data_IF_016864459496
#
_entry.id   IF_016864459496
#
_cell.length_a   1.000
_cell.length_b   1.000
_cell.length_c   1.000
_cell.angle_alpha   90.00
_cell.angle_beta   90.00
_cell.angle_gamma   90.00
#
_symmetry.space_group_name_H-M   'P 1'
#
loop_
_entity.id
_entity.type
_entity.pdbx_description
1 polymer ?
#
# COMPACT_ATOMS: atom_id res chain seq x y z
N UNK A 1 23.03 3.56 -39.87
CA UNK A 1 22.49 3.12 -38.32
C UNK A 1 21.14 4.51 -38.56
N UNK A 2 19.84 3.56 -38.34
CA UNK A 2 18.45 4.27 -38.65
C UNK A 2 18.65 5.35 -37.09
N UNK A 3 18.27 6.24 -37.32
CA UNK A 3 18.11 7.12 -35.55
C UNK A 3 16.48 6.42 -35.55
N UNK A 4 17.33 6.09 -34.14
CA UNK A 4 16.51 5.62 -33.18
C UNK A 4 15.19 6.43 -32.97
N UNK A 5 13.80 6.51 -32.79
CA UNK A 5 12.97 7.53 -32.28
C UNK A 5 12.93 7.72 -31.08
N UNK A 6 13.00 9.19 -30.74
CA UNK A 6 13.04 9.86 -29.48
C UNK A 6 11.65 9.93 -29.12
N UNK A 7 11.23 8.97 -27.93
CA UNK A 7 9.68 9.19 -27.38
C UNK A 7 9.62 10.23 -26.72
N UNK A 8 8.29 10.84 -26.85
CA UNK A 8 7.98 11.74 -26.26
C UNK A 8 8.10 11.92 -24.21
N UNK A 9 7.56 10.39 -24.13
CA UNK A 9 7.59 9.92 -22.85
C UNK A 9 7.75 8.18 -22.59
N UNK A 10 8.51 7.92 -21.32
CA UNK A 10 8.79 6.89 -20.96
C UNK A 10 7.91 6.58 -19.82
N UNK A 11 6.76 5.26 -20.05
CA UNK A 11 6.40 5.14 -18.77
C UNK A 11 6.86 4.06 -17.75
N UNK A 12 7.28 4.10 -16.28
CA UNK A 12 8.34 3.28 -16.21
C UNK A 12 7.35 2.21 -15.02
N UNK A 13 6.98 1.16 -15.45
CA UNK A 13 6.01 -0.02 -14.38
C UNK A 13 4.43 0.10 -15.13
N UNK A 14 3.93 -0.70 -15.24
CA UNK A 14 2.45 -1.10 -15.74
C UNK A 14 1.31 -1.61 -14.45
N UNK A 15 1.66 -1.29 -13.52
CA UNK A 15 0.60 -1.26 -12.22
C UNK A 15 -0.43 -0.54 -12.74
N UNK A 16 -1.54 -0.34 -11.40
CA UNK A 16 -2.35 0.69 -11.96
C UNK A 16 -2.02 1.69 -11.82
N UNK A 17 -1.30 2.51 -11.40
CA UNK A 17 -0.67 3.87 -11.14
C UNK A 17 0.12 3.77 -12.66
N UNK A 18 0.63 3.63 -13.18
CA UNK A 18 1.38 3.30 -14.52
C UNK A 18 0.19 3.37 -15.60
N UNK A 19 -0.83 2.69 -15.81
CA UNK A 19 -1.90 1.98 -16.70
C UNK A 19 -2.77 3.85 -16.37
N UNK A 20 -3.40 3.93 -15.43
CA UNK A 20 -3.95 5.55 -15.23
C UNK A 20 -3.06 6.33 -15.68
N UNK A 21 -1.86 6.53 -16.06
CA UNK A 21 -0.77 7.45 -16.61
C UNK A 21 -0.82 7.20 -17.76
N UNK A 22 -1.06 6.04 -18.79
CA UNK A 22 -0.74 5.85 -19.74
C UNK A 22 -2.17 6.18 -20.72
N UNK A 23 -3.65 6.35 -19.73
CA UNK A 23 -4.81 6.71 -20.20
C UNK A 23 -4.60 8.18 -20.42
N UNK A 24 -4.25 8.67 -19.33
CA UNK A 24 -3.13 10.36 -19.16
C UNK A 24 -3.04 10.85 -20.18
N UNK A 25 -2.03 10.10 -20.59
CA UNK A 25 -1.19 10.47 -21.91
C UNK A 25 -1.87 10.32 -23.43
N UNK A 26 -2.37 9.16 -23.62
CA UNK A 26 -2.92 8.88 -24.32
C UNK A 26 -4.79 10.06 -24.64
N UNK A 27 -4.92 10.37 -23.38
CA UNK A 27 -6.03 11.78 -23.76
C UNK A 27 -5.51 12.79 -24.44
N UNK A 28 -4.10 12.47 -23.85
CA UNK A 28 -3.69 13.90 -24.23
C UNK A 28 -3.02 13.94 -25.59
N UNK A 29 -2.55 13.12 -26.45
CA UNK A 29 -2.23 13.08 -27.39
C UNK A 29 -0.27 13.28 -27.43
N UNK A 30 -0.11 12.91 -26.22
CA UNK A 30 1.28 12.43 -26.25
C UNK A 30 1.43 10.61 -26.81
N UNK A 31 3.03 10.82 -26.96
CA UNK A 31 3.09 9.45 -27.74
C UNK A 31 4.39 8.86 -26.48
N UNK A 32 3.86 7.76 -25.84
CA UNK A 32 4.37 7.03 -25.11
C UNK A 32 5.11 5.47 -25.35
N UNK A 33 5.26 5.10 -24.37
CA UNK A 33 5.45 3.34 -23.81
C UNK A 33 5.54 3.24 -22.71
N UNK A 34 4.90 2.15 -21.98
CA UNK A 34 4.86 1.81 -20.67
C UNK A 34 5.84 0.64 -20.71
N UNK A 35 7.13 0.47 -20.00
CA UNK A 35 7.73 -0.38 -20.32
C UNK A 35 7.29 -1.04 -18.35
N UNK A 36 7.47 -2.57 -19.13
CA UNK A 36 6.71 -3.51 -17.76
C UNK A 36 7.61 -4.64 -17.42
N UNK A 37 8.49 -4.76 -16.52
CA UNK A 37 9.38 -5.95 -16.31
C UNK A 37 8.74 -7.53 -16.52
N UNK A 38 7.85 -7.51 -15.88
CA UNK A 38 7.14 -8.72 -15.81
C UNK A 38 5.64 -8.47 -16.25
N UNK A 39 4.51 -9.11 -15.53
CA UNK A 39 3.25 -9.01 -16.06
C UNK A 39 2.19 -7.64 -15.62
N UNK A 40 1.41 -7.25 -16.36
CA UNK A 40 0.09 -5.96 -15.42
C UNK A 40 0.44 -6.46 -14.37
N UNK A 41 0.38 -5.37 -13.31
CA UNK A 41 0.03 -5.95 -11.61
C UNK A 41 0.87 -6.83 -11.32
N UNK A 42 2.12 -6.69 -11.51
CA UNK A 42 3.01 -8.08 -10.74
C UNK A 42 3.05 -8.21 -9.36
N UNK A 43 3.00 -7.08 -8.94
CA UNK A 43 2.98 -7.36 -7.14
C UNK A 43 2.03 -7.52 -6.77
N UNK A 44 0.36 -7.35 -7.36
CA UNK A 44 -0.60 -7.69 -7.32
C UNK A 44 -0.51 -9.78 -7.72
N UNK A 45 0.02 -9.98 -8.02
CA UNK A 45 0.24 -11.18 -8.93
C UNK A 45 0.84 -12.12 -7.81
N UNK A 46 2.19 -11.21 -7.33
CA UNK A 46 2.88 -12.41 -6.87
C UNK A 46 3.06 -12.15 -5.27
N UNK A 47 2.71 -10.76 -5.08
CA UNK A 47 2.55 -10.83 -3.21
C UNK A 47 1.30 -10.92 -3.02
N UNK A 48 0.19 -11.64 -3.05
CA UNK A 48 -0.89 -11.34 -2.34
C UNK A 48 -1.21 -13.19 -2.19
N UNK A 49 -1.94 -13.30 -1.02
CA UNK A 49 -2.34 -14.32 -0.78
C UNK A 49 -4.03 -14.85 -1.27
N UNK A 50 -4.02 -16.01 -1.20
CA UNK A 50 -5.82 -16.70 -2.10
C UNK A 50 -6.63 -15.83 -1.59
N UNK A 51 -6.75 -15.08 -0.13
CA UNK A 51 -8.09 -14.70 0.40
C UNK A 51 -8.40 -13.30 0.42
N UNK A 52 -6.83 -13.23 -0.33
CA UNK A 52 -6.84 -11.44 -0.14
C UNK A 52 -7.70 -10.72 -1.17
N UNK A 53 -8.43 -9.99 -0.66
CA UNK A 53 -9.55 -8.61 -1.26
C UNK A 53 -9.06 -7.52 -1.04
N UNK A 54 -9.38 -6.41 -1.84
CA UNK A 54 -9.51 -5.18 -1.42
C UNK A 54 -10.05 -4.76 -0.27
N UNK A 55 -9.45 -3.26 0.31
CA UNK A 55 -10.18 -3.07 1.30
C UNK A 55 -10.57 -1.77 1.34
N UNK A 56 -10.61 -1.15 -0.18
CA UNK A 56 -11.23 -0.09 -0.92
C UNK A 56 -12.53 -0.55 -1.34
N UNK A 57 -13.97 -0.30 -1.44
CA UNK A 57 -15.42 -0.55 -2.23
C UNK A 57 -14.52 -0.37 -4.02
N UNK A 58 -15.81 -0.41 -4.94
CA UNK A 58 -15.04 -0.82 -6.14
C UNK A 58 -15.39 1.16 -6.73
N UNK A 59 -16.37 1.57 -5.73
CA UNK A 59 -16.63 3.36 -6.46
C UNK A 59 -15.04 3.85 -5.88
N UNK A 60 -14.10 3.36 -5.23
CA UNK A 60 -12.84 3.97 -4.53
C UNK A 60 -11.47 3.03 -6.03
N UNK A 61 -12.12 2.36 -6.93
CA UNK A 61 -10.87 2.08 -7.50
C UNK A 61 -11.15 1.70 -8.82
N UNK A 62 -10.99 3.22 -9.30
CA UNK A 62 -11.21 3.92 -10.88
C UNK A 62 -10.63 3.15 -11.55
N UNK A 63 -9.46 3.59 -11.22
CA UNK A 63 -7.98 2.80 -12.36
C UNK A 63 -8.24 1.32 -12.96
N UNK A 64 -8.98 0.79 -12.09
CA UNK A 64 -9.33 -0.91 -12.22
C UNK A 64 -10.35 -0.50 -13.10
N UNK A 65 -11.47 0.26 -13.73
CA UNK A 65 -12.34 0.57 -14.74
C UNK A 65 -13.35 0.01 -14.24
N UNK A 66 -14.71 0.14 -14.39
CA UNK A 66 -16.13 0.59 -13.55
C UNK A 66 -16.03 -1.36 -13.11
N UNK A 67 -16.76 -1.13 -11.80
CA UNK A 67 -17.10 -2.02 -11.00
C UNK A 67 -18.14 -1.73 -10.06
N UNK A 68 -19.02 -2.68 -9.47
CA UNK A 68 -20.15 -2.77 -8.80
C UNK A 68 -19.58 -1.83 -7.30
N UNK A 69 -20.85 -0.91 -6.79
CA UNK A 69 -20.30 0.20 -6.09
C UNK A 69 -19.67 -0.37 -4.91
N UNK A 70 -20.56 -0.90 -4.34
CA UNK A 70 -19.88 -1.89 -2.63
C UNK A 70 -19.06 -3.29 -2.70
N UNK A 71 -18.52 -3.82 -4.30
CA UNK A 71 -17.96 -5.14 -4.13
C UNK A 71 -16.49 -4.63 -3.62
N UNK A 72 -15.61 -5.76 -3.25
CA UNK A 72 -14.30 -5.61 -2.65
C UNK A 72 -13.50 -6.90 -3.31
N UNK A 73 -12.90 -6.13 -4.53
CA UNK A 73 -12.57 -6.79 -5.91
C UNK A 73 -11.59 -8.07 -4.94
N UNK A 74 -11.45 -9.03 -5.11
CA UNK A 74 -10.42 -10.36 -5.08
C UNK A 74 -9.18 -10.06 -5.82
N UNK A 75 -7.68 -10.32 -5.51
CA UNK A 75 -6.59 -10.28 -5.83
C UNK A 75 -6.75 -10.75 -7.43
N UNK A 76 -7.33 -11.79 -7.79
CA UNK A 76 -7.68 -12.01 -9.37
C UNK A 76 -8.26 -11.53 -10.05
N UNK A 77 -9.20 -11.09 -9.09
CA UNK A 77 -9.91 -10.08 -10.02
C UNK A 77 -9.19 -8.62 -10.17
N UNK A 78 -8.42 -8.38 -9.87
CA UNK A 78 -7.43 -6.54 -10.00
C UNK A 78 -6.62 -7.47 -10.93
N UNK A 79 -6.23 -8.31 -11.02
CA UNK A 79 -4.65 -8.77 -11.17
C UNK A 79 -6.17 -8.93 -13.02
N UNK A 80 -6.98 -9.37 -13.51
CA UNK A 80 -7.76 -9.76 -14.60
C UNK A 80 -8.34 -8.52 -15.09
N UNK A 81 -8.37 -7.19 -14.37
CA UNK A 81 -8.59 -6.19 -14.64
C UNK A 81 -7.66 -5.39 -15.15
N UNK A 82 -6.48 -5.46 -14.43
CA UNK A 82 -4.78 -4.85 -15.15
C UNK A 82 -4.75 -5.21 -16.31
N UNK A 83 -4.38 -6.38 -16.27
CA UNK A 83 -4.04 -7.38 -17.68
C UNK A 83 -5.61 -6.62 -18.78
N UNK A 84 -6.66 -6.59 -18.73
CA UNK A 84 -7.64 -5.87 -20.11
C UNK A 84 -7.41 -4.61 -19.89
N UNK A 85 -6.83 -3.88 -19.19
CA UNK A 85 -6.19 -2.40 -19.43
C UNK A 85 -5.38 -1.84 -20.03
N UNK A 86 -4.51 -2.76 -19.51
CA UNK A 86 -2.69 -2.61 -20.86
C UNK A 86 -2.94 -3.40 -21.49
N UNK A 87 -3.79 -4.14 -22.01
CA UNK A 87 -4.36 -4.63 -23.62
C UNK A 87 -4.81 -3.54 -24.62
N UNK A 88 -5.37 -2.26 -24.19
CA UNK A 88 -5.84 -1.36 -24.55
C UNK A 88 -4.95 0.15 -24.71
N UNK A 89 -3.43 -0.52 -24.01
CA UNK A 89 -2.24 0.34 -23.69
C UNK A 89 -0.99 0.29 -24.46
N UNK A 90 -0.01 1.22 -24.70
CA UNK A 90 1.04 0.62 -25.31
C UNK A 90 2.37 0.04 -24.45
N UNK A 91 2.18 -0.76 -24.10
CA UNK A 91 2.77 -1.60 -23.00
C UNK A 91 3.76 -2.56 -23.28
N UNK A 92 4.83 -2.34 -23.15
CA UNK A 92 5.77 -3.51 -23.40
C UNK A 92 6.59 -4.21 -21.95
N UNK A 93 6.03 -5.80 -22.41
CA UNK A 93 5.92 -6.58 -21.01
C UNK A 93 7.42 -7.31 -21.34
N UNK A 94 7.75 -7.62 -20.22
CA UNK A 94 9.63 -8.37 -20.09
C UNK A 94 10.32 -7.21 -20.28
N UNK A 95 10.39 -6.22 -20.13
CA UNK A 95 11.37 -5.34 -20.39
C UNK A 95 11.65 -4.80 -19.02
N UNK A 96 12.45 -4.93 -18.27
CA UNK A 96 13.12 -4.58 -17.40
C UNK A 96 14.14 -3.47 -17.54
N UNK A 97 13.36 -1.84 -16.79
CA UNK A 97 14.21 -1.17 -16.76
C UNK A 97 15.38 -0.94 -15.52
N UNK A 98 16.38 -0.79 -16.20
CA UNK A 98 18.03 -1.14 -15.65
C UNK A 98 18.16 -0.33 -15.00
N UNK A 99 18.77 1.08 -15.57
CA UNK A 99 18.71 2.28 -15.43
C UNK A 99 18.09 3.24 -15.97
N UNK A 100 17.86 4.59 -15.63
CA UNK A 100 17.51 5.73 -15.97
C UNK A 100 18.53 6.75 -15.31
N UNK A 101 19.32 7.86 -16.47
CA UNK A 101 19.92 8.37 -16.30
C UNK A 101 19.65 9.83 -17.29
N UNK A 102 19.55 11.27 -16.69
CA UNK A 102 19.35 12.34 -17.83
C UNK A 102 20.80 12.04 -18.95
N UNK A 103 19.78 13.22 -20.14
CA UNK A 103 20.79 12.83 -21.63
C UNK A 103 20.60 14.21 -21.96
N UNK A 104 21.00 15.12 -22.29
CA UNK A 104 20.53 16.51 -22.79
C UNK A 104 19.84 16.88 -22.03
N UNK A 105 18.64 17.11 -23.38
CA UNK A 105 17.45 17.92 -22.52
C UNK A 105 16.29 16.77 -22.25
N UNK A 106 16.63 15.13 -22.07
CA UNK A 106 16.03 14.32 -21.84
C UNK A 106 16.56 13.41 -20.73
N UNK A 107 16.23 12.03 -21.78
CA UNK A 107 16.50 10.94 -20.59
C UNK A 107 16.91 9.62 -21.60
N UNK A 108 18.02 8.85 -20.59
CA UNK A 108 18.18 7.58 -21.57
C UNK A 108 17.82 6.44 -20.35
N UNK A 109 16.49 5.69 -21.03
CA UNK A 109 16.25 4.86 -20.41
C UNK A 109 17.31 3.48 -20.95
N UNK A 110 17.91 2.53 -20.03
CA UNK A 110 18.40 1.38 -20.33
C UNK A 110 17.42 0.58 -19.59
N UNK A 111 17.39 -0.62 -20.83
CA UNK A 111 16.47 -1.98 -20.71
C UNK A 111 17.77 -3.12 -20.75
N UNK A 112 16.87 -4.53 -20.72
CA UNK A 112 17.91 -5.74 -20.95
C UNK A 112 18.49 -5.49 -22.27
N UNK A 113 17.27 -5.14 -23.50
CA UNK A 113 18.08 -5.38 -24.52
C UNK A 113 17.76 -4.39 -25.34
N UNK A 114 17.68 -3.00 -24.70
CA UNK A 114 17.63 -1.79 -25.85
C UNK A 114 18.19 -0.82 -24.42
N UNK A 115 18.55 0.14 -25.58
CA UNK A 115 18.79 1.60 -25.32
C UNK A 115 17.97 2.65 -25.63
N UNK A 116 17.23 3.17 -24.50
CA UNK A 116 16.02 3.92 -25.58
C UNK A 116 16.17 5.44 -25.32
N UNK A 117 16.07 6.20 -25.97
CA UNK A 117 15.77 7.77 -25.46
C UNK A 117 14.25 8.57 -25.41
N UNK A 118 14.30 9.69 -24.34
CA UNK A 118 13.13 9.72 -23.97
C UNK A 118 13.24 10.88 -23.62
N UNK A 119 11.92 12.04 -24.01
CA UNK A 119 12.00 13.75 -23.69
C UNK A 119 11.70 13.65 -22.24
N UNK A 120 10.67 12.86 -21.80
CA UNK A 120 10.28 12.94 -20.45
C UNK A 120 10.08 11.48 -20.09
N UNK A 121 9.69 11.51 -18.78
CA UNK A 121 9.86 10.08 -18.00
C UNK A 121 8.83 9.90 -16.95
N UNK A 122 8.10 9.19 -16.67
CA UNK A 122 7.20 8.86 -15.19
C UNK A 122 7.38 7.51 -14.73
N UNK A 123 8.08 8.06 -13.70
CA UNK A 123 8.17 6.60 -12.98
C UNK A 123 7.11 6.16 -12.14
N UNK A 124 6.30 4.42 -12.57
CA UNK A 124 5.10 4.47 -11.60
C UNK A 124 5.25 2.92 -11.25
N UNK A 125 6.56 3.23 -10.67
CA UNK A 125 6.91 1.60 -10.24
C UNK A 125 7.03 1.51 -8.48
N UNK A 126 6.18 2.03 -8.13
CA UNK A 126 5.54 2.09 -6.99
C UNK A 126 6.61 1.95 -5.42
N UNK A 127 5.93 1.97 -4.59
CA UNK A 127 7.20 2.07 -3.03
C UNK A 127 6.84 0.73 -2.15
N UNK A 128 5.91 -0.23 -2.61
CA UNK A 128 5.48 -1.23 -1.90
C UNK A 128 5.85 -2.38 -2.71
N UNK A 129 7.18 -2.70 -2.82
CA UNK A 129 7.64 -3.92 -3.62
C UNK A 129 9.10 -4.95 -3.26
N UNK A 130 9.56 -3.96 -2.29
CA UNK A 130 10.99 -4.16 -1.56
C UNK A 130 10.52 -5.02 0.26
N UNK A 131 10.21 -6.41 0.64
CA UNK A 131 10.18 -6.74 1.67
C UNK A 131 10.68 -6.13 2.94
N UNK A 132 10.39 -5.59 3.80
CA UNK A 132 11.51 -5.40 4.69
C UNK A 132 10.87 -6.17 5.97
N UNK A 133 12.38 -6.74 6.34
CA UNK A 133 12.13 -7.94 7.35
C UNK A 133 13.39 -7.03 8.64
N UNK A 134 12.54 -6.77 9.60
CA UNK A 134 13.75 -6.28 10.78
C UNK A 134 15.06 -7.13 10.93
N UNK A 135 16.00 -6.80 11.42
CA UNK A 135 16.85 -7.16 12.02
C UNK A 135 16.86 -8.63 12.90
N UNK A 136 15.60 -8.75 13.67
CA UNK A 136 15.48 -9.50 14.57
C UNK A 136 15.11 -10.76 14.28
N UNK A 137 14.93 -10.65 12.65
CA UNK A 137 14.33 -11.72 11.91
C UNK A 137 16.32 -12.86 12.02
N UNK A 138 17.22 -12.63 11.53
CA UNK A 138 18.41 -12.95 11.77
C UNK A 138 18.76 -14.12 13.18
N UNK A 139 18.71 -13.26 14.04
CA UNK A 139 18.45 -13.99 15.42
C UNK A 139 17.49 -14.77 15.87
N UNK A 140 16.19 -15.83 14.66
CA UNK A 140 15.21 -16.44 14.88
C UNK A 140 16.07 -17.87 14.52
N UNK A 141 15.57 -19.01 15.14
CA UNK A 141 16.51 -20.32 14.93
C UNK A 141 16.07 -20.90 13.41
N UNK A 142 16.39 -21.08 12.74
CA UNK A 142 16.92 -21.66 11.27
C UNK A 142 15.29 -22.93 11.44
N UNK A 143 15.07 -23.41 12.01
CA UNK A 143 13.89 -24.28 12.18
C UNK A 143 12.54 -23.51 11.73
N UNK A 144 12.36 -22.38 12.24
CA UNK A 144 11.15 -21.95 12.07
C UNK A 144 11.22 -21.62 11.46
N UNK A 145 9.98 -21.45 10.40
CA UNK A 145 10.18 -21.09 9.17
C UNK A 145 9.44 -19.49 9.49
N UNK A 146 10.18 -18.73 8.29
CA UNK A 146 9.91 -16.98 8.40
C UNK A 146 9.02 -16.96 6.65
N UNK A 147 8.26 -16.36 6.64
CA UNK A 147 7.75 -15.22 5.43
C UNK A 147 6.83 -13.87 5.75
N UNK A 148 7.49 -13.31 4.38
CA UNK A 148 7.51 -11.87 4.71
C UNK A 148 5.71 -11.95 4.20
N UNK A 149 4.94 -10.98 4.24
CA UNK A 149 3.69 -10.76 3.42
C UNK A 149 3.75 -11.10 2.32
N UNK A 150 4.86 -10.49 1.25
CA UNK A 150 4.97 -10.70 -0.27
C UNK A 150 5.03 -12.69 -0.37
N UNK A 151 5.48 -13.17 0.46
CA UNK A 151 5.23 -14.31 -0.05
C UNK A 151 4.95 -15.22 0.87
N UNK A 152 3.65 -15.01 1.59
CA UNK A 152 2.56 -15.97 2.16
C UNK A 152 1.49 -15.84 1.29
N UNK A 153 1.11 -16.89 1.16
CA UNK A 153 -0.42 -17.70 0.00
C UNK A 153 -1.31 -18.55 0.97
N UNK A 154 -1.48 -18.30 2.19
CA UNK A 154 -2.47 -18.97 3.50
C UNK A 154 -2.31 -19.59 3.90
N UNK A 155 -3.17 -20.07 4.75
CA UNK A 155 -2.78 -21.15 6.08
C UNK A 155 -1.88 -22.24 5.87
N UNK A 156 -2.50 -22.85 4.76
CA UNK A 156 -2.12 -24.02 4.13
C UNK A 156 -0.72 -23.97 3.38
N UNK A 157 0.08 -22.90 3.25
CA UNK A 157 1.68 -22.45 2.66
C UNK A 157 2.46 -22.82 4.00
N UNK A 158 2.16 -22.92 5.43
CA UNK A 158 2.73 -22.68 6.51
C UNK A 158 2.88 -24.19 7.06
N UNK A 159 3.86 -24.18 8.01
CA UNK A 159 4.31 -25.43 8.37
C UNK A 159 3.34 -25.82 9.15
N UNK A 160 2.76 -26.92 9.73
CA UNK A 160 1.77 -27.10 10.88
C UNK A 160 2.42 -26.86 12.68
N UNK A 161 1.18 -26.04 13.28
CA UNK A 161 1.57 -25.35 14.51
C UNK A 161 0.97 -23.85 14.77
N UNK A 162 1.54 -23.63 15.75
CA UNK A 162 1.28 -22.07 15.57
C UNK A 162 2.04 -20.60 14.88
N UNK A 163 1.70 -19.57 14.42
CA UNK A 163 2.21 -18.99 13.26
C UNK A 163 1.91 -17.13 14.52
N UNK A 164 2.68 -16.73 14.21
CA UNK A 164 3.62 -15.29 15.11
C UNK A 164 3.59 -14.34 13.73
N UNK A 165 2.42 -13.48 13.96
CA UNK A 165 2.19 -12.51 13.11
C UNK A 165 2.87 -11.33 13.64
N UNK A 166 3.67 -10.45 12.75
CA UNK A 166 4.82 -9.62 13.31
C UNK A 166 4.15 -8.25 12.49
N UNK A 167 3.48 -6.84 13.03
CA UNK A 167 2.69 -5.98 12.64
C UNK A 167 1.32 -6.18 12.16
N UNK A 168 0.83 -5.46 13.31
CA UNK A 168 -0.91 -5.34 13.01
C UNK A 168 -1.43 -4.24 12.40
N UNK A 169 -0.57 -3.83 11.00
CA UNK A 169 -1.61 -2.70 10.28
C UNK A 169 -2.15 -3.67 9.05
N UNK A 170 -2.49 -2.98 8.00
CA UNK A 170 -3.64 -3.87 7.27
C UNK A 170 -3.29 -4.96 6.82
N UNK A 171 -2.12 -5.84 6.35
CA UNK A 171 -1.96 -7.31 6.08
C UNK A 171 -1.52 -7.84 7.35
N UNK A 172 -1.23 -7.31 8.24
CA UNK A 172 -0.91 -8.28 9.17
C UNK A 172 -2.22 -8.66 10.28
N UNK A 173 -3.45 -7.20 10.17
CA UNK A 173 -5.03 -7.92 10.27
C UNK A 173 -5.08 -8.70 9.84
N UNK A 174 -5.45 -8.57 8.58
CA UNK A 174 -5.73 -9.29 7.42
C UNK A 174 -5.29 -11.25 7.77
N UNK A 175 -4.41 -10.90 7.77
CA UNK A 175 -3.23 -12.38 7.48
C UNK A 175 -3.73 -13.22 8.87
N UNK A 176 -3.75 -12.61 10.55
CA UNK A 176 -4.15 -12.81 11.28
C UNK A 176 -5.72 -13.42 11.05
N UNK A 177 -6.78 -12.63 10.39
CA UNK A 177 -7.99 -13.43 10.40
C UNK A 177 -8.23 -15.01 9.24
N UNK A 178 -7.07 -14.45 8.28
CA UNK A 178 -7.04 -15.94 7.23
C UNK A 178 -6.54 -17.08 8.35
N UNK A 179 -5.50 -17.05 9.03
CA UNK A 179 -5.07 -17.99 9.45
C UNK A 179 -5.84 -18.41 10.68
N UNK A 180 -6.66 -17.23 11.37
CA UNK A 180 -8.05 -17.75 12.69
C UNK A 180 -8.35 -18.47 11.78
N UNK A 181 -9.68 -18.02 10.21
CA UNK A 181 -10.46 -18.84 9.76
C UNK A 181 -9.58 -20.16 9.50
N UNK A 182 -8.31 -20.54 9.29
CA UNK A 182 -7.85 -21.41 8.46
C UNK A 182 -7.46 -23.13 10.12
N UNK A 183 -8.46 -21.89 10.69
CA UNK A 183 -7.84 -23.09 12.13
C UNK A 183 -6.67 -22.79 12.52
N UNK A 184 -5.84 -21.92 12.54
CA UNK A 184 -4.52 -22.39 12.77
C UNK A 184 -4.36 -21.00 14.49
N UNK A 185 -3.57 -21.66 15.36
CA UNK A 185 -3.26 -20.75 16.47
C UNK A 185 -2.17 -19.18 16.01
N UNK A 186 -2.76 -18.04 16.41
CA UNK A 186 -1.95 -16.78 16.21
C UNK A 186 -1.42 -16.11 17.60
N UNK A 187 -0.44 -15.57 17.56
CA UNK A 187 0.22 -14.86 17.62
C UNK A 187 0.14 -13.16 17.16
N UNK A 188 -0.36 -12.28 17.69
CA UNK A 188 -0.13 -10.95 16.83
C UNK A 188 0.61 -10.02 17.57
N UNK A 189 1.90 -9.35 16.98
CA UNK A 189 2.97 -8.77 17.72
C UNK A 189 1.93 -7.76 16.98
N UNK A 190 1.59 -6.76 18.24
CA UNK A 190 0.87 -4.82 17.85
C UNK A 190 1.96 -3.98 17.55
N UNK A 191 1.39 -2.92 17.01
CA UNK A 191 1.83 -1.43 17.00
C UNK A 191 1.07 -0.32 16.69
N UNK A 192 0.89 0.92 17.02
CA UNK A 192 -0.18 1.80 17.56
C UNK A 192 -0.32 2.06 15.75
N UNK A 193 -1.54 1.81 15.49
CA UNK A 193 -1.68 2.13 14.10
C UNK A 193 -3.67 1.97 14.05
N UNK A 194 -3.78 3.33 13.61
CA UNK A 194 -5.27 3.48 13.65
C UNK A 194 -6.07 2.63 12.56
N UNK A 195 -7.73 2.69 13.29
CA UNK A 195 -8.36 1.50 13.03
C UNK A 195 -9.98 2.56 12.37
N UNK A 196 -10.57 1.87 11.23
CA UNK A 196 -11.60 2.52 10.29
C UNK A 196 -12.49 1.73 10.71
N UNK A 197 -13.92 2.43 11.79
CA UNK A 197 -14.98 1.70 11.58
C UNK A 197 -15.64 1.59 10.41
N UNK A 198 -16.22 0.87 10.06
CA UNK A 198 -16.79 0.60 8.44
C UNK A 198 -17.91 1.82 8.46
N UNK A 199 -18.94 1.58 9.02
CA UNK A 199 -20.12 2.71 9.24
C UNK A 199 -19.98 3.83 9.90
N UNK A 200 -21.05 4.79 9.35
CA UNK A 200 -21.10 5.85 10.95
C UNK A 200 -22.58 6.52 10.25
N UNK A 201 -23.69 7.04 11.54
CA UNK A 201 -24.65 7.23 10.17
C UNK A 201 -25.21 7.26 9.19
N UNK A 202 -25.70 5.85 9.84
CA UNK A 202 -26.10 5.14 8.10
C UNK A 202 -25.31 5.19 6.55
N UNK A 203 -24.10 5.64 6.71
CA UNK A 203 -23.47 5.55 5.70
C UNK A 203 -21.87 4.58 6.01
N UNK A 204 -21.14 4.66 4.86
CA UNK A 204 -19.69 4.16 4.94
C UNK A 204 -18.90 5.44 5.62
N UNK A 205 -18.21 5.07 6.19
CA UNK A 205 -17.04 5.76 6.95
C UNK A 205 -16.16 6.48 5.53
N UNK A 206 -16.20 5.85 4.94
CA UNK A 206 -14.89 6.10 3.32
C UNK A 206 -15.43 7.47 2.59
N UNK A 207 -17.14 7.15 2.43
CA UNK A 207 -18.07 7.94 2.16
C UNK A 207 -17.85 9.78 2.27
N UNK A 208 -17.97 9.37 3.73
CA UNK A 208 -18.31 10.75 4.55
C UNK A 208 -17.11 11.43 4.66
N UNK A 209 -15.63 10.38 4.95
CA UNK A 209 -14.43 10.96 4.97
C UNK A 209 -13.94 11.42 3.58
N UNK A 210 -14.76 11.34 2.04
CA UNK A 210 -14.62 11.70 0.88
C UNK A 210 -15.38 13.38 0.93
N UNK A 211 -16.78 13.35 1.52
CA UNK A 211 -17.09 14.36 1.72
C UNK A 211 -16.41 15.48 2.32
N UNK A 212 -16.14 14.97 3.40
CA UNK A 212 -15.15 16.00 4.66
C UNK A 212 -13.51 16.18 3.83
N UNK A 213 -13.31 16.10 2.81
CA UNK A 213 -12.50 16.58 2.25
C UNK A 213 -11.06 15.92 3.17
N UNK A 214 -11.04 14.79 3.45
CA UNK A 214 -9.96 14.08 4.55
C UNK A 214 -8.70 13.21 3.56
N UNK A 215 -9.59 12.73 1.98
CA UNK A 215 -8.34 12.16 1.27
C UNK A 215 -7.78 13.12 0.40
N UNK A 216 -8.14 14.91 0.38
CA UNK A 216 -7.65 15.74 -0.27
C UNK A 216 -6.09 16.57 0.46
N UNK A 217 -6.13 16.55 1.89
CA UNK A 217 -5.46 17.04 2.72
C UNK A 217 -4.22 16.55 1.92
N UNK A 218 -3.12 17.64 1.88
CA UNK A 218 -1.96 18.01 1.36
C UNK A 218 -0.80 17.97 2.59
N UNK A 219 0.35 17.15 2.11
CA UNK A 219 1.66 17.05 2.78
C UNK A 219 2.06 18.71 3.39
N UNK A 220 1.70 19.89 2.53
CA UNK A 220 1.98 20.90 3.27
C UNK A 220 0.97 21.74 4.12
N UNK A 221 -0.31 20.63 4.34
CA UNK A 221 -1.45 21.00 5.31
C UNK A 221 -1.63 20.21 6.25
N UNK A 222 -0.78 19.31 6.93
CA UNK A 222 -0.79 18.39 7.95
C UNK A 222 -0.28 19.24 9.15
N UNK A 223 -1.02 19.19 10.30
CA UNK A 223 -0.58 19.56 11.60
C UNK A 223 0.60 18.90 11.86
N UNK A 224 0.84 18.25 11.80
CA UNK A 224 2.09 16.68 11.96
C UNK A 224 2.63 16.30 10.63
N UNK A 225 3.66 16.60 9.77
CA UNK A 225 4.23 15.63 8.63
C UNK A 225 4.79 13.96 9.29
N UNK A 226 5.06 13.84 10.96
CA UNK A 226 4.97 12.08 10.86
C UNK A 226 3.47 11.63 10.38
N UNK A 227 2.74 12.39 10.04
CA UNK A 227 1.53 11.69 9.86
C UNK A 227 1.52 10.72 8.08
N UNK A 228 2.47 11.39 7.33
CA UNK A 228 2.84 10.96 6.21
C UNK A 228 3.46 9.24 6.35
N UNK A 229 4.28 9.10 7.84
CA UNK A 229 5.33 8.01 7.85
C UNK A 229 3.91 7.71 8.74
N UNK A 230 3.09 7.23 8.91
CA UNK A 230 2.45 6.08 9.35
C UNK A 230 2.14 5.16 8.95
N UNK A 231 1.47 4.15 9.61
CA UNK A 231 0.62 3.01 8.74
C UNK A 231 -0.27 3.14 8.00
N UNK A 232 -1.07 2.48 7.10
CA UNK A 232 -2.24 2.56 6.44
C UNK A 232 -3.36 2.32 8.00
N UNK A 233 -4.20 2.89 8.30
CA UNK A 233 -5.27 2.33 8.96
C UNK A 233 -5.84 0.85 8.86
N UNK A 234 -6.14 0.30 9.71
CA UNK A 234 -7.00 -1.09 9.41
C UNK A 234 -8.30 -0.77 8.92
N UNK A 235 -8.56 -1.36 8.18
CA UNK A 235 -9.83 -1.30 7.55
C UNK A 235 -9.72 -3.02 6.86
N UNK A 236 -10.83 -3.27 7.43
CA UNK A 236 -11.98 -4.69 7.05
C UNK A 236 -11.96 -4.87 5.34
N UNK A 237 -11.65 -5.75 4.74
CA UNK A 237 -12.15 -6.29 3.48
C UNK A 237 -13.39 -6.61 3.69
N UNK A 238 -14.35 -6.13 2.54
CA UNK A 238 -16.16 -6.89 2.46
C UNK A 238 -17.09 -6.05 3.65
N UNK A 239 -16.48 -4.77 3.98
CA UNK A 239 -17.76 -4.26 4.37
C UNK A 239 -17.84 -4.21 6.03
N UNK A 240 -17.32 -4.01 6.75
CA UNK A 240 -17.30 -4.34 8.65
C UNK A 240 -15.80 -3.81 8.44
N UNK A 241 -16.15 -3.64 10.34
CA UNK A 241 -15.31 -3.37 11.38
C UNK A 241 -14.40 -4.06 11.20
N UNK A 242 -12.95 -3.67 11.42
CA UNK A 242 -11.89 -4.63 11.92
C UNK A 242 -11.41 -3.59 13.17
N UNK A 243 -10.70 -4.01 14.07
CA UNK A 243 -10.21 -4.11 15.59
C UNK A 243 -8.87 -5.03 16.35
N UNK A 244 -7.55 -4.82 16.50
CA UNK A 244 -6.86 -5.64 17.57
C UNK A 244 -8.41 -6.24 18.83
N UNK A 245 -9.03 -5.51 19.40
CA UNK A 245 -10.21 -6.42 19.98
C UNK A 245 -11.05 -7.17 19.40
N UNK A 246 -11.24 -7.26 18.33
CA UNK A 246 -12.37 -8.25 17.43
C UNK A 246 -11.06 -8.88 17.38
N UNK A 247 -10.32 -9.08 16.86
CA UNK A 247 -9.10 -10.15 16.38
C UNK A 247 -8.70 -11.17 17.55
N UNK A 248 -8.94 -10.22 19.13
CA UNK A 248 -8.56 -11.09 20.10
C UNK A 248 -9.59 -12.10 20.41
N UNK A 249 -10.79 -11.14 20.35
CA UNK A 249 -11.98 -11.87 20.50
C UNK A 249 -12.15 -13.45 19.62
N UNK A 250 -12.00 -13.13 18.22
CA UNK A 250 -11.67 -14.42 17.65
C UNK A 250 -10.72 -15.44 18.05
N UNK A 251 -9.52 -14.94 18.57
CA UNK A 251 -8.86 -16.16 19.55
C UNK A 251 -7.83 -15.90 19.11
N UNK A 252 -7.08 -14.90 18.24
CA UNK A 252 -5.82 -14.05 18.14
C UNK A 252 -4.98 -13.36 19.78
N UNK A 253 -3.99 -13.92 19.94
CA UNK A 253 -2.94 -13.46 21.27
C UNK A 253 -2.69 -12.28 20.68
N UNK A 254 -2.74 -11.62 21.30
CA UNK A 254 -2.00 -10.05 21.07
C UNK A 254 -0.71 -10.00 22.12
N UNK A 255 0.18 -9.78 21.32
CA UNK A 255 2.06 -9.42 22.06
C UNK A 255 2.57 -7.90 22.11
N UNK A 256 2.79 -7.29 22.26
CA UNK A 256 3.67 -5.72 22.41
C UNK A 256 4.69 -6.13 21.01
N UNK A 257 5.81 -5.06 21.14
CA UNK A 257 6.29 -5.42 19.61
C UNK A 257 7.40 -5.98 20.26
N UNK A 258 7.96 -7.00 19.40
CA UNK A 258 9.22 -8.08 19.41
C UNK A 258 9.94 -7.09 19.96
N UNK A 259 11.02 -7.13 20.57
CA UNK A 259 12.49 -6.92 21.91
C UNK A 259 13.74 -7.17 21.18
N UNK A 260 13.79 -8.79 21.70
CA UNK A 260 14.92 -9.35 21.50
C UNK A 260 14.41 -10.82 21.34
N UNK A 261 15.25 -12.09 20.91
CA UNK A 261 15.18 -13.35 20.90
C UNK A 261 16.40 -14.12 21.34
N UNK A 262 16.17 -14.50 22.55
CA UNK A 262 17.76 -15.47 23.25
C UNK A 262 16.89 -16.98 23.28
N UNK A 263 17.77 -17.66 22.44
CA UNK A 263 17.76 -19.18 21.89
C UNK A 263 16.51 -19.09 20.88
N UNK A 264 15.52 -19.96 22.27
CA UNK A 264 14.14 -20.01 21.49
C UNK A 264 13.04 -18.57 22.05
N UNK A 265 13.51 -17.77 22.78
CA UNK A 265 12.37 -17.37 23.46
C UNK A 265 12.72 -15.64 22.68
N UNK A 266 11.09 -15.37 22.68
CA UNK A 266 10.60 -14.08 21.81
C UNK A 266 10.77 -13.38 23.49
N UNK A 267 11.12 -11.64 23.86
CA UNK A 267 10.57 -10.54 24.66
C UNK A 267 10.26 -9.69 23.88
N UNK A 268 8.81 -9.30 24.62
CA UNK A 268 8.10 -8.53 24.02
C UNK A 268 7.78 -7.63 25.20
N UNK A 269 7.83 -5.74 24.53
CA UNK A 269 7.19 -4.72 25.06
C UNK A 269 6.04 -4.84 25.78
N UNK A 270 5.08 -3.93 26.53
CA UNK A 270 4.20 -4.42 27.15
C UNK A 270 2.87 -3.38 26.30
N UNK A 271 3.23 -2.94 24.61
CA UNK A 271 2.34 -1.46 24.71
C UNK A 271 1.34 -2.44 24.34
N UNK A 272 0.38 -3.38 24.17
CA UNK A 272 -0.57 -3.88 23.81
C UNK A 272 -2.16 -3.10 23.99
N UNK A 273 -2.15 -2.66 25.14
CA UNK A 273 -3.30 -1.64 25.57
C UNK A 273 -3.12 -0.52 24.53
N UNK A 274 -1.44 0.27 24.67
CA UNK A 274 -1.21 1.40 24.21
C UNK A 274 -1.69 1.49 22.57
N UNK A 275 -1.47 -0.23 22.60
CA UNK A 275 -1.36 0.05 20.74
C UNK A 275 -3.49 0.45 20.41
N UNK A 276 -3.89 -0.59 21.38
CA UNK A 276 -5.14 -0.36 20.92
C UNK A 276 -6.04 0.70 21.32
N UNK A 277 -5.54 1.80 22.27
CA UNK A 277 -5.95 2.91 22.74
C UNK A 277 -5.63 3.62 21.63
N UNK A 278 -4.43 3.93 20.93
CA UNK A 278 -4.17 4.11 19.66
C UNK A 278 -4.89 4.23 18.83
N UNK A 279 -5.45 3.50 18.15
CA UNK A 279 -6.56 2.98 17.35
C UNK A 279 -7.66 3.69 17.61
N UNK A 280 -8.00 3.01 18.58
CA UNK A 280 -9.68 3.99 19.46
C UNK A 280 -9.21 5.41 19.45
N UNK A 281 -8.74 5.52 19.38
CA UNK A 281 -7.99 7.37 19.15
C UNK A 281 -8.30 7.88 18.23
N UNK A 282 -7.80 6.87 17.10
CA UNK A 282 -7.92 7.23 15.71
C UNK A 282 -8.97 6.74 15.29
N UNK A 283 -9.85 6.27 15.43
CA UNK A 283 -11.10 5.92 15.13
C UNK A 283 -12.17 7.18 15.47
N UNK A 284 -12.06 7.58 16.86
CA UNK A 284 -12.69 8.81 17.68
C UNK A 284 -12.10 10.08 16.64
N UNK A 285 -11.06 10.19 16.36
CA UNK A 285 -10.59 11.47 15.35
C UNK A 285 -11.18 11.61 13.98
N UNK A 286 -11.64 10.60 13.70
CA UNK A 286 -13.01 10.53 12.50
C UNK A 286 -13.99 10.19 12.43
N UNK A 287 -14.27 10.32 13.45
CA UNK A 287 -15.75 10.86 13.71
C UNK A 287 -15.92 12.17 13.68
N UNK A 288 -15.07 12.35 14.70
CA UNK A 288 -14.97 14.18 14.61
C UNK A 288 -15.28 14.78 13.34
N UNK A 289 -14.22 14.05 12.58
CA UNK A 289 -14.46 14.93 11.28
C UNK A 289 -15.52 14.87 10.60
N UNK A 290 -16.34 13.89 11.06
CA UNK A 290 -17.31 13.30 10.49
C UNK A 290 -18.63 14.26 10.45
N UNK A 291 -18.80 14.65 12.27
CA UNK A 291 -19.62 15.10 12.97
C UNK A 291 -19.70 16.62 11.71
N UNK A 292 -17.99 17.30 12.54
CA UNK A 292 -17.90 18.49 11.72
C UNK A 292 -18.10 18.76 10.60
N UNK A 293 -18.64 18.05 9.77
CA UNK A 293 -18.23 17.83 7.92
C UNK A 293 -20.01 18.04 7.99
N UNK A 294 -20.61 16.94 8.58
CA UNK A 294 -22.12 17.19 8.81
C UNK A 294 -22.72 18.22 9.77
N UNK A 295 -22.52 18.79 10.55
CA UNK A 295 -22.80 20.11 11.43
C UNK A 295 -22.63 21.59 10.06
N UNK A 296 -20.99 21.64 9.51
CA UNK A 296 -21.00 22.73 8.81
C UNK A 296 -22.09 22.70 7.47
N UNK A 297 -22.21 21.20 6.91
CA UNK A 297 -22.80 21.34 5.88
C UNK A 297 -24.87 20.97 5.84
N UNK A 298 -24.51 21.00 7.16
CA UNK A 298 -26.46 21.18 7.68
C UNK A 298 -27.16 19.98 7.19
N UNK A 299 -26.81 19.16 6.93
CA UNK A 299 -26.96 17.19 6.64
C UNK A 299 -28.03 16.93 7.66
N UNK A 300 -28.78 16.24 7.27
CA UNK A 300 -29.62 14.98 8.13
C UNK A 300 -29.21 13.97 8.24
N UNK A 301 -28.63 13.53 8.79
CA UNK A 301 -28.03 12.38 9.16
C UNK A 301 -28.65 11.16 10.42
N UNK A 302 -28.97 9.88 10.22
CA UNK A 302 -29.10 9.11 11.53
C UNK A 302 -28.17 9.13 12.47
N UNK A 303 -28.48 8.63 13.58
CA UNK A 303 -27.98 8.18 14.85
C UNK A 303 -26.65 7.62 14.97
N UNK A 304 -25.73 7.93 15.06
CA UNK A 304 -24.30 7.15 15.05
C UNK A 304 -24.33 5.90 15.81
N UNK A 305 -24.43 4.36 14.76
CA UNK A 305 -24.65 3.43 15.23
C UNK A 305 -23.18 3.31 15.97
N UNK A 306 -23.06 1.63 17.28
CA UNK A 306 -22.02 1.27 17.86
C UNK A 306 -21.39 0.54 17.23
N UNK A 307 -20.24 0.62 16.92
CA UNK A 307 -19.09 -0.21 16.54
C UNK A 307 -18.84 -1.48 17.78
N UNK A 308 -19.02 -2.37 16.91
CA UNK A 308 -19.31 -4.14 17.99
C UNK A 308 -17.55 -4.06 17.60
N UNK A 309 -16.34 -3.91 17.19
CA UNK A 309 -15.44 -4.24 17.07
C UNK A 309 -14.38 -3.86 18.30
N UNK A 310 -14.68 -2.21 18.98
CA UNK A 310 -14.58 -1.21 19.68
C UNK A 310 -14.80 -2.19 21.08
N UNK A 311 -15.51 -2.85 21.57
CA UNK A 311 -15.86 -3.58 22.63
C UNK A 311 -14.42 -4.14 23.32
N UNK A 312 -14.34 -3.81 25.00
CA UNK A 312 -13.60 -4.00 25.54
C UNK A 312 -13.31 -5.54 25.39
N UNK A 313 -11.99 -5.87 25.70
CA UNK A 313 -11.29 -7.17 26.18
C UNK A 313 -10.73 -7.36 27.10
N UNK A 314 -11.14 -8.01 27.81
CA UNK A 314 -9.95 -8.18 29.28
C UNK A 314 -8.78 -9.28 28.85
N UNK A 315 -7.64 -8.63 28.27
CA UNK A 315 -6.04 -9.23 28.01
C UNK A 315 -5.36 -8.94 28.90
N UNK A 316 -4.52 -10.28 28.87
CA UNK A 316 -3.30 -10.97 29.85
C UNK A 316 -2.10 -10.91 28.70
N UNK A 317 -2.06 -10.17 28.07
CA UNK A 317 -0.39 -10.20 26.46
C UNK A 317 1.03 -10.61 27.70
N UNK A 318 1.18 -11.64 26.99
CA UNK A 318 2.49 -12.75 27.49
C UNK A 318 3.73 -11.41 27.01
N UNK A 319 4.61 -10.97 27.87
CA UNK A 319 5.68 -10.54 27.30
C UNK A 319 6.79 -11.61 26.95
N UNK A 320 6.92 -12.66 27.18
CA UNK A 320 7.79 -13.79 26.44
C UNK A 320 6.76 -15.04 25.93
N UNK A 321 7.49 -15.24 24.93
CA UNK A 321 7.04 -16.68 23.88
C UNK A 321 8.02 -17.35 23.77
N UNK A 322 8.08 -18.97 24.35
CA UNK A 322 9.19 -20.08 23.93
C UNK A 322 8.32 -20.58 22.52
N UNK A 323 9.34 -20.35 22.01
CA UNK A 323 8.85 -21.22 20.48
C UNK A 323 8.28 -22.36 20.28
N UNK A 324 8.98 -23.04 21.04
CA UNK A 324 8.62 -24.68 21.03
C UNK A 324 7.65 -25.25 21.92
N UNK A 325 7.82 -24.02 23.29
CA UNK A 325 6.32 -24.20 24.41
C UNK A 325 5.01 -24.06 23.49
N UNK A 326 5.18 -23.13 22.53
CA UNK A 326 3.58 -23.10 21.91
C UNK A 326 3.39 -23.19 20.98
N UNK A 327 4.33 -24.23 20.41
CA UNK A 327 4.34 -24.45 19.23
C UNK A 327 4.13 -24.01 17.88
N UNK A 328 5.16 -22.98 18.12
CA UNK A 328 4.90 -21.51 16.87
C UNK A 328 6.04 -22.17 15.62
N UNK A 329 5.14 -22.56 14.75
CA UNK A 329 6.01 -23.10 13.71
C UNK A 329 6.98 -22.24 12.70
N UNK A 330 6.05 -20.81 12.40
CA UNK A 330 6.18 -20.02 11.53
C UNK A 330 5.90 -18.61 12.01
N UNK A 331 7.09 -17.86 11.14
CA UNK A 331 6.87 -16.07 11.24
C UNK A 331 6.67 -15.50 10.32
N UNK A 332 5.15 -14.80 9.91
CA UNK A 332 4.69 -14.00 9.13
C UNK A 332 5.16 -12.46 9.25
N UNK A 333 6.21 -12.08 8.31
CA UNK A 333 6.87 -10.52 8.38
C UNK A 333 5.42 -9.62 8.04
N UNK A 334 4.74 -8.35 8.74
CA UNK A 334 4.07 -7.85 7.83
C UNK A 334 4.40 -6.73 8.54
N UNK A 335 5.94 -6.43 8.15
CA UNK A 335 7.04 -5.11 8.51
C UNK A 335 7.14 -3.99 6.81
N UNK A 336 5.89 -4.80 6.59
CA UNK A 336 6.02 -3.36 5.44
C UNK A 336 6.53 -3.53 4.26
N UNK A 337 6.94 -2.55 3.33
CA UNK A 337 7.80 -2.33 2.19
C UNK A 337 8.44 -1.23 2.01
N UNK A 338 9.35 -1.42 1.63
CA UNK A 338 10.21 0.01 0.27
C UNK A 338 9.90 -0.10 -1.29
N UNK A 339 9.87 1.30 -1.58
CA UNK A 339 9.90 0.90 -3.22
C UNK A 339 11.69 0.66 -3.97
N UNK A 340 11.87 -0.28 -4.50
CA UNK A 340 13.36 -0.20 -5.36
C UNK A 340 12.87 0.35 -6.42
N UNK A 341 14.14 2.07 -6.23
CA UNK A 341 14.58 3.11 -7.02
C UNK A 341 16.16 2.72 -7.59
N UNK A 342 16.78 1.28 -7.42
CA UNK A 342 17.90 1.28 -8.45
C UNK A 342 18.78 1.41 -8.85
N UNK A 343 17.39 1.45 -10.01
CA UNK A 343 17.80 1.86 -11.09
C UNK A 343 17.84 3.20 -11.54
N UNK A 344 17.66 4.13 -10.81
CA UNK A 344 17.55 5.57 -10.74
C UNK A 344 19.49 5.85 -10.62
N UNK A 345 19.78 6.97 -11.83
CA UNK A 345 20.82 7.00 -11.44
C UNK A 345 21.34 7.88 -10.19
N UNK A 346 22.48 7.70 -9.69
CA UNK A 346 22.69 8.81 -8.22
C UNK A 346 22.07 10.23 -8.12
N UNK A 347 22.20 10.87 -9.63
CA UNK A 347 22.07 12.15 -9.45
C UNK A 347 20.32 12.59 -9.31
N UNK A 348 19.41 11.26 -9.47
CA UNK A 348 18.44 11.49 -9.58
C UNK A 348 17.76 10.96 -7.86
N UNK A 349 18.42 10.63 -6.99
CA UNK A 349 18.29 10.03 -5.87
C UNK A 349 19.10 10.91 -4.19
N UNK A 350 18.41 10.75 -3.72
CA UNK A 350 18.62 11.43 -2.20
C UNK A 350 20.01 10.50 -1.96
N UNK A 351 20.85 10.90 -0.79
CA UNK A 351 22.13 10.16 0.05
C UNK A 351 21.29 8.82 0.52
N UNK A 352 20.08 8.67 0.78
CA UNK A 352 19.36 7.68 1.21
C UNK A 352 18.98 6.40 0.19
N UNK A 353 19.01 6.49 -1.86
CA UNK A 353 18.81 5.95 -2.29
C UNK A 353 17.35 6.32 -3.19
N UNK A 354 16.58 6.84 -2.31
CA UNK A 354 15.48 7.58 -2.43
C UNK A 354 15.25 8.74 -3.35
N UNK A 355 14.46 8.76 -3.90
CA UNK A 355 13.78 9.59 -5.58
C UNK A 355 13.47 10.89 -4.68
N UNK A 356 14.64 11.99 -5.30
CA UNK A 356 14.54 13.66 -5.02
C UNK A 356 13.13 14.02 -5.63
N UNK A 357 12.08 14.36 -5.16
CA UNK A 357 11.22 14.80 -6.02
C UNK A 357 10.79 15.92 -4.79
N UNK A 358 9.74 16.95 -5.43
CA UNK A 358 9.45 18.21 -5.06
C UNK A 358 7.70 17.51 -5.83
N UNK A 359 6.59 17.06 -4.35
CA UNK A 359 5.40 16.65 -5.06
C UNK A 359 5.06 15.54 -6.27
N UNK A 360 5.20 15.73 -7.10
CA UNK A 360 5.12 14.40 -7.74
C UNK A 360 6.39 14.90 -9.13
N UNK A 361 6.85 16.27 -9.00
CA UNK A 361 8.24 16.61 -10.24
C UNK A 361 9.30 15.90 -9.65
N UNK A 362 10.16 15.08 -10.05
CA UNK A 362 11.63 14.78 -9.71
C UNK A 362 12.35 16.40 -10.05
N UNK A 363 13.66 15.99 -9.27
CA UNK A 363 14.62 17.79 -9.82
C UNK A 363 14.63 17.95 -10.99
N UNK A 364 15.25 17.11 -11.69
CA UNK A 364 15.33 17.17 -13.32
C UNK A 364 13.83 17.44 -14.07
N UNK A 365 13.99 18.55 -14.46
CA UNK A 365 12.89 18.71 -15.51
C UNK A 365 12.68 17.83 -16.84
N UNK A 366 11.49 17.02 -16.56
CA UNK A 366 10.64 15.88 -17.72
C UNK A 366 10.96 14.74 -16.92
N UNK A 367 11.21 14.59 -15.33
CA UNK A 367 10.64 13.44 -14.60
C UNK A 367 9.55 13.98 -13.95
N UNK A 368 8.68 12.85 -13.63
CA UNK A 368 7.94 12.66 -12.60
C UNK A 368 7.60 11.74 -12.12
N UNK A 369 6.89 11.24 -10.75
CA UNK A 369 6.50 10.19 -10.38
C UNK A 369 5.36 9.91 -10.22
N UNK A 370 4.49 8.82 -10.73
CA UNK A 370 3.22 8.75 -9.95
C UNK A 370 2.92 7.17 -9.43
N UNK A 371 1.93 6.86 -7.94
CA UNK A 371 1.58 5.98 -7.26
C UNK A 371 2.56 5.67 -5.98
N UNK A 372 2.94 6.53 -5.44
CA UNK A 372 3.90 7.08 -4.26
C UNK A 372 2.88 7.72 -3.26
N UNK A 373 3.50 7.43 -1.78
CA UNK A 373 1.89 7.87 -0.75
C UNK A 373 2.64 9.28 -0.91
N UNK A 374 1.52 10.04 -0.55
CA UNK A 374 1.81 11.43 -0.23
C UNK A 374 2.06 12.18 -1.13
N UNK A 375 1.71 11.80 -2.35
CA UNK A 375 2.71 12.80 -3.95
C UNK A 375 2.73 13.83 -3.36
N UNK A 376 1.01 14.31 -3.92
CA UNK A 376 0.47 15.57 -3.71
C UNK A 376 -0.55 15.57 -2.93
N UNK A 377 -1.43 14.67 -2.58
CA UNK A 377 -2.45 14.71 -1.68
C UNK A 377 -2.29 13.01 -0.66
N UNK A 378 -3.08 13.34 1.12
CA UNK A 378 -3.17 11.84 1.33
C UNK A 378 -3.38 10.39 0.35
N UNK A 379 -4.87 10.75 -0.80
CA UNK A 379 -5.06 9.88 -1.45
C UNK A 379 -4.11 9.30 -2.37
N UNK A 380 -2.87 10.20 -2.74
CA UNK A 380 -2.09 9.39 -3.61
C UNK A 380 -1.24 8.28 -3.12
N UNK A 381 -1.01 7.67 -4.17
CA UNK A 381 -0.04 6.18 -3.08
C UNK A 381 -1.26 5.29 -3.10
N UNK A 382 -2.95 5.20 -3.47
CA UNK A 382 -3.79 4.34 -3.22
C UNK A 382 -4.83 4.33 -4.49
N UNK A 383 -4.95 3.57 -5.11
CA UNK A 383 -6.13 3.23 -6.37
C UNK A 383 -7.05 4.55 -6.12
N UNK A 384 -7.47 4.75 -5.38
CA UNK A 384 -8.30 6.20 -5.39
C UNK A 384 -7.85 7.51 -5.51
N UNK A 385 -6.63 7.36 -5.85
CA UNK A 385 -5.96 8.50 -6.44
C UNK A 385 -5.25 8.96 -7.49
N UNK A 386 -4.81 7.63 -7.68
CA UNK A 386 -3.62 7.29 -9.31
C UNK A 386 -4.38 8.15 -10.68
N UNK A 387 -5.48 8.18 -11.32
CA UNK A 387 -6.45 9.12 -11.73
C UNK A 387 -5.95 10.64 -11.84
N UNK A 388 -6.16 11.15 -10.73
CA UNK A 388 -6.06 12.31 -10.44
C UNK A 388 -4.53 12.83 -10.36
N UNK A 389 -3.95 12.06 -9.50
CA UNK A 389 -2.37 12.36 -10.36
C UNK A 389 -1.68 12.59 -11.03
N UNK A 390 -2.21 11.14 -12.14
CA UNK A 390 -2.04 11.26 -13.56
C UNK A 390 -2.37 11.86 -14.63
N UNK A 391 -3.59 12.39 -13.95
CA UNK A 391 -4.35 13.58 -14.78
C UNK A 391 -3.23 15.13 -14.70
N UNK A 392 -3.34 15.10 -13.78
CA UNK A 392 -2.09 16.99 -13.13
C UNK A 392 -0.69 16.41 -13.93
N UNK A 393 -0.14 15.38 -13.72
CA UNK A 393 1.04 14.74 -14.53
C UNK A 393 0.70 15.06 -15.85
N UNK A 394 -0.04 14.20 -16.49
CA UNK A 394 -0.43 14.56 -17.84
C UNK A 394 0.04 15.61 -18.70
N UNK A 395 -0.86 16.55 -17.71
CA UNK A 395 -0.73 17.91 -17.92
C UNK A 395 0.26 18.70 -17.90
N UNK A 396 1.40 18.26 -17.21
CA UNK A 396 2.76 18.94 -16.93
C UNK A 396 3.64 18.13 -17.92
N UNK A 397 3.35 17.15 -18.39
CA UNK A 397 4.18 16.37 -19.40
C UNK A 397 3.80 17.13 -20.77
N UNK A 398 2.57 16.83 -21.24
CA UNK A 398 1.81 17.90 -22.52
C UNK A 398 2.56 19.44 -22.41
N UNK A 399 2.08 20.12 -21.17
CA UNK A 399 3.01 21.45 -21.51
C UNK A 399 4.34 21.47 -21.47
N UNK A 400 5.15 20.61 -20.88
CA UNK A 400 6.66 20.06 -21.33
C UNK A 400 7.33 20.30 -22.62
N UNK A 401 6.87 19.50 -23.38
CA UNK A 401 6.86 19.11 -24.52
C UNK A 401 6.43 20.06 -25.44
N UNK A 402 5.28 20.71 -25.22
CA UNK A 402 4.90 21.96 -26.37
C UNK A 402 5.88 23.38 -25.95
N UNK A 403 6.42 23.28 -24.54
CA UNK A 403 7.10 24.64 -24.22
C UNK A 403 8.75 24.22 -25.53
N UNK A 404 9.03 23.53 -26.18
CA UNK A 404 10.20 23.22 -26.85
C UNK A 404 10.08 23.65 -27.96
#
# INVERSE_FOLDING_TARGET
MARRAVLDCAVIGAGPAGLAMSAALGERGVDHVVLEKGQPGETWRTQRWKSFRLNTPGWMNQPLGEQPHHAFATGAEVVGRLAALAAEHPVRLGVPVTKLAPHGDGFTVHTSDEVLQSRTVVAATGDQNVPRVPPLGHALPDWLAQRHTANYRGPDSLPPGGVLVVGSAQSGCQITEDLLSGGRRVFLATSPVGRLPWRNRGRDTLEWLVDAGFWDQRPQDLPDPSIMNAAQPIVAAGGRSLSLQSLARSGATLVGRPLSVAGEILTFDTSVKANIAAGDAFAARLRTIMEEHIQRQHLDAPPSEPDDTDAPVDLHPPTTLGLRDRDISSVVWCTGFTGDFTWLSPELCSATGQPQRDGAAGQIPGLWYVGLRWLTRRRSGILFGFSLDAEAIGDAVKAHLGGR
#
